data_IF_660702004512
#
_entry.id   IF_660702004512
#
_cell.length_a   1.000
_cell.length_b   1.000
_cell.length_c   1.000
_cell.angle_alpha   90.00
_cell.angle_beta   90.00
_cell.angle_gamma   90.00
#
_symmetry.space_group_name_H-M   'P 1'
#
loop_
_entity.id
_entity.type
_entity.pdbx_description
1 polymer ?
#
# COMPACT_ATOMS: atom_id res chain seq x y z
N UNK A 1 -4.24 10.45 6.65
CA UNK A 1 -5.86 10.18 7.32
C UNK A 1 -5.37 9.16 8.42
N UNK A 2 -6.03 9.64 9.41
CA UNK A 2 -5.97 8.54 10.86
C UNK A 2 -6.59 7.18 10.85
N UNK A 3 -5.93 6.14 11.14
CA UNK A 3 -6.40 4.81 11.33
C UNK A 3 -6.90 3.93 12.31
N UNK A 4 -8.19 3.21 12.39
CA UNK A 4 -8.38 2.64 14.11
C UNK A 4 -8.79 1.47 13.55
N UNK A 5 -7.93 0.64 14.12
CA UNK A 5 -8.55 -0.74 13.86
C UNK A 5 -7.73 -1.57 15.17
N UNK A 6 -7.41 -3.39 14.37
CA UNK A 6 -6.86 -4.27 15.32
C UNK A 6 -5.41 -3.89 14.32
N UNK A 7 -4.47 -4.11 15.47
CA UNK A 7 -2.87 -4.98 14.84
C UNK A 7 -3.17 -6.40 13.78
N UNK A 8 -2.33 -6.27 12.82
CA UNK A 8 -2.71 -7.38 12.04
C UNK A 8 -1.78 -8.70 13.05
N UNK A 9 -1.10 -8.11 14.13
CA UNK A 9 0.18 -8.99 14.30
C UNK A 9 -0.10 -9.59 15.88
N UNK A 10 -1.72 -8.60 15.73
CA UNK A 10 -2.50 -9.12 17.91
C UNK A 10 -3.39 -10.03 16.92
N UNK A 11 -4.14 -9.91 15.89
CA UNK A 11 -5.02 -11.22 15.06
C UNK A 11 -4.20 -12.46 14.42
N UNK A 12 -2.87 -12.25 14.53
CA UNK A 12 -1.85 -13.24 13.72
C UNK A 12 -1.79 -13.92 15.30
N UNK A 13 -1.48 -13.27 16.34
CA UNK A 13 -1.12 -14.43 17.63
C UNK A 13 -2.22 -14.58 18.17
N UNK A 14 -3.15 -14.27 17.83
CA UNK A 14 -4.62 -15.35 18.53
C UNK A 14 -4.65 -16.12 17.82
N UNK A 15 -4.64 -16.87 16.41
CA UNK A 15 -4.25 -18.05 15.45
C UNK A 15 -3.43 -18.41 15.60
N UNK A 16 -2.03 -18.49 16.47
CA UNK A 16 -1.10 -19.08 17.19
C UNK A 16 -0.20 -18.73 16.44
N UNK A 17 0.10 -17.79 15.68
CA UNK A 17 1.39 -16.76 15.04
C UNK A 17 2.05 -15.71 16.06
N UNK A 18 2.93 -16.45 16.65
CA UNK A 18 3.65 -15.58 17.77
C UNK A 18 4.07 -13.78 16.85
N UNK A 19 4.11 -13.22 17.87
CA UNK A 19 5.07 -11.91 17.36
C UNK A 19 6.49 -11.86 16.66
N UNK A 20 6.96 -11.03 16.18
CA UNK A 20 8.24 -11.21 15.03
C UNK A 20 8.72 -12.72 14.62
N UNK A 21 7.28 -13.37 14.03
CA UNK A 21 7.60 -15.12 12.89
C UNK A 21 7.99 -14.35 11.70
N UNK A 22 8.93 -14.97 11.36
CA UNK A 22 9.22 -14.86 9.73
C UNK A 22 8.79 -15.55 8.88
N UNK A 23 8.90 -17.37 9.32
CA UNK A 23 7.97 -18.15 8.85
C UNK A 23 7.55 -19.01 9.86
N UNK A 24 6.47 -19.59 9.74
CA UNK A 24 4.98 -20.63 10.34
C UNK A 24 6.11 -21.95 10.33
N UNK A 25 5.47 -22.61 11.79
CA UNK A 25 6.06 -24.49 11.63
C UNK A 25 5.28 -25.46 10.66
N UNK A 26 4.88 -24.40 9.37
CA UNK A 26 4.25 -25.48 8.27
C UNK A 26 4.53 -24.39 6.71
N UNK A 27 5.89 -23.43 7.21
CA UNK A 27 6.47 -23.25 6.08
C UNK A 27 5.44 -22.19 5.36
N UNK A 28 5.07 -21.07 6.09
CA UNK A 28 4.25 -20.00 5.77
C UNK A 28 5.09 -18.59 5.95
N UNK A 29 5.08 -18.59 4.61
CA UNK A 29 6.26 -16.84 5.33
C UNK A 29 5.49 -15.54 3.95
N UNK A 30 4.10 -15.52 4.07
CA UNK A 30 3.32 -14.35 3.56
C UNK A 30 2.53 -14.48 3.91
N UNK A 31 1.73 -12.83 4.40
CA UNK A 31 0.33 -12.79 4.50
C UNK A 31 -0.80 -12.48 3.22
N UNK A 32 -1.50 -13.02 3.22
CA UNK A 32 -2.28 -12.79 1.61
C UNK A 32 -3.79 -12.30 2.30
N UNK A 33 -4.04 -11.04 1.58
CA UNK A 33 -5.17 -10.50 1.72
C UNK A 33 -6.39 -10.34 0.67
N UNK A 34 -7.59 -11.21 0.52
CA UNK A 34 -8.32 -11.39 -0.37
C UNK A 34 -9.54 -10.67 -0.16
N UNK A 35 -9.92 -9.78 -1.26
CA UNK A 35 -10.77 -8.92 -1.14
C UNK A 35 -12.05 -9.62 -1.66
N UNK A 36 -14.11 -9.60 -1.61
CA UNK A 36 -14.75 -9.80 -2.13
C UNK A 36 -14.97 -8.93 -3.06
N UNK A 37 -14.18 -8.41 -3.58
CA UNK A 37 -14.78 -7.49 -5.19
C UNK A 37 -14.82 -8.38 -6.09
N UNK A 38 -14.49 -7.65 -7.44
CA UNK A 38 -15.04 -9.15 -8.46
C UNK A 38 -14.27 -8.38 -9.66
N UNK A 39 -12.78 -8.20 -9.87
CA UNK A 39 -11.97 -7.74 -11.14
C UNK A 39 -12.25 -7.93 -12.33
N UNK A 40 -11.90 -7.69 -13.39
CA UNK A 40 -11.83 -7.82 -15.27
C UNK A 40 -10.90 -8.86 -15.20
N UNK A 41 -9.61 -8.41 -14.16
CA UNK A 41 -8.07 -8.76 -14.78
C UNK A 41 -8.15 -10.12 -13.96
N UNK A 42 -8.81 -10.63 -13.16
CA UNK A 42 -8.97 -11.91 -12.11
C UNK A 42 -10.45 -12.72 -13.04
N UNK A 43 -10.88 -12.58 -14.49
CA UNK A 43 -11.84 -13.07 -14.80
C UNK A 43 -13.16 -13.22 -13.82
N UNK A 44 -13.37 -11.97 -12.85
CA UNK A 44 -14.72 -11.55 -11.95
C UNK A 44 -14.10 -12.33 -10.79
N UNK A 45 -12.66 -12.84 -10.56
CA UNK A 45 -11.80 -13.35 -9.17
C UNK A 45 -11.89 -12.03 -8.46
N UNK A 46 -11.35 -12.38 -7.11
CA UNK A 46 -11.24 -10.82 -6.26
C UNK A 46 -9.91 -10.39 -6.20
N UNK A 47 -9.93 -9.31 -5.95
CA UNK A 47 -8.42 -8.10 -5.85
C UNK A 47 -7.64 -9.03 -4.45
N UNK A 48 -6.51 -9.73 -4.60
CA UNK A 48 -5.69 -9.73 -3.91
C UNK A 48 -3.91 -9.20 -4.13
N UNK A 49 -3.82 -9.49 -2.45
CA UNK A 49 -1.80 -8.84 -2.39
C UNK A 49 -1.65 -9.48 -1.10
N UNK A 50 -0.71 -9.19 -0.76
CA UNK A 50 0.40 -9.98 -0.10
C UNK A 50 1.28 -9.19 0.59
N UNK A 51 1.69 -9.43 1.67
CA UNK A 51 2.96 -8.86 2.61
C UNK A 51 3.68 -9.85 3.05
N UNK A 52 5.23 -9.56 3.44
CA UNK A 52 6.00 -10.86 4.14
C UNK A 52 5.36 -11.01 5.51
N UNK A 53 5.52 -12.26 5.94
CA UNK A 53 4.56 -12.56 7.60
C UNK A 53 5.61 -11.83 8.64
N UNK A 54 6.87 -11.52 8.30
CA UNK A 54 7.80 -11.01 8.80
C UNK A 54 7.78 -9.63 9.30
N UNK A 55 6.77 -9.12 8.06
CA UNK A 55 6.91 -7.51 8.35
C UNK A 55 4.91 -7.45 8.89
N UNK A 56 3.68 -8.57 8.46
CA UNK A 56 2.45 -8.72 9.37
C UNK A 56 2.57 -8.98 10.99
N UNK A 57 3.54 -10.27 11.21
CA UNK A 57 3.56 -10.61 12.29
C UNK A 57 4.75 -9.35 13.16
N UNK A 58 5.52 -8.17 12.79
CA UNK A 58 6.38 -7.38 13.20
C UNK A 58 5.23 -6.00 14.05
N UNK A 59 4.75 -5.88 15.41
CA UNK A 59 4.54 -4.90 16.15
C UNK A 59 4.60 -3.48 15.32
N UNK A 60 5.85 -3.42 15.18
CA UNK A 60 6.78 -2.03 14.85
C UNK A 60 6.24 -1.44 13.42
N UNK A 61 5.46 -2.56 12.80
CA UNK A 61 5.38 -1.91 11.08
C UNK A 61 4.24 -1.56 11.02
N UNK A 62 3.35 -1.49 12.19
CA UNK A 62 1.92 -0.89 12.21
C UNK A 62 0.94 -1.31 11.32
N UNK A 63 1.19 -2.40 10.89
CA UNK A 63 0.20 -3.35 10.10
C UNK A 63 -1.38 -3.34 10.41
N UNK A 64 -2.35 -2.87 9.85
CA UNK A 64 -4.16 -2.63 10.83
C UNK A 64 -4.81 -2.92 9.52
N UNK A 65 -5.68 -4.29 10.85
CA UNK A 65 -7.03 -4.08 9.97
C UNK A 65 -7.88 -2.94 10.28
N UNK A 66 -8.17 -2.02 9.69
CA UNK A 66 -8.81 -0.79 9.93
C UNK A 66 -10.05 -1.06 9.71
N UNK A 67 -11.25 -0.55 10.72
CA UNK A 67 -12.50 -0.38 10.40
C UNK A 67 -12.96 1.28 11.00
N UNK A 68 -12.17 1.95 10.68
CA UNK A 68 -12.22 3.75 11.08
C UNK A 68 -11.12 4.30 10.78
N UNK A 69 -11.03 5.58 9.63
CA UNK A 69 -10.88 6.56 9.56
C UNK A 69 -11.35 7.84 9.59
N UNK A 70 -10.26 8.94 9.95
CA UNK A 70 -10.10 9.98 11.05
C UNK A 70 -11.34 9.83 11.60
N UNK A 71 -11.56 9.10 12.68
CA UNK A 71 -12.33 8.88 13.91
C UNK A 71 -13.79 8.32 13.84
N UNK A 72 -14.01 8.00 12.17
CA UNK A 72 -15.31 7.83 12.14
C UNK A 72 -15.26 6.55 10.99
N UNK A 73 -16.44 5.33 11.49
CA UNK A 73 -16.62 4.32 10.71
C UNK A 73 -16.11 4.51 9.25
N UNK A 74 -15.45 3.08 8.58
CA UNK A 74 -15.07 3.01 7.39
C UNK A 74 -16.55 3.90 6.75
N UNK A 75 -16.00 4.26 5.43
CA UNK A 75 -16.74 4.48 3.80
C UNK A 75 -16.55 3.41 3.26
N UNK A 76 -17.75 3.29 2.05
CA UNK A 76 -17.63 1.91 1.07
C UNK A 76 -16.79 2.21 0.18
N UNK A 77 -16.06 3.13 -0.16
CA UNK A 77 -15.19 3.48 -1.07
C UNK A 77 -14.23 3.49 -0.78
N UNK A 78 -13.77 3.28 1.15
CA UNK A 78 -12.30 3.41 1.41
C UNK A 78 -12.79 1.67 2.20
N UNK A 79 -13.77 1.09 2.11
CA UNK A 79 -13.34 -0.74 2.28
C UNK A 79 -14.21 -0.89 3.30
N UNK A 80 -15.27 -0.28 3.58
CA UNK A 80 -16.36 -0.57 4.96
C UNK A 80 -16.27 -2.33 4.26
N UNK A 81 -16.73 -3.02 5.40
CA UNK A 81 -16.52 -3.17 6.99
C UNK A 81 -15.03 -2.62 7.48
N UNK A 82 -14.20 -3.05 6.82
CA UNK A 82 -12.66 -3.76 7.03
C UNK A 82 -12.25 -3.58 5.68
N UNK A 83 -11.12 -3.19 6.01
CA UNK A 83 -9.25 -3.02 5.24
C UNK A 83 -8.53 -3.48 5.80
N UNK A 84 -6.95 -3.76 4.86
CA UNK A 84 -5.71 -3.56 5.53
C UNK A 84 -5.26 -1.97 5.18
N UNK A 85 -4.47 -1.99 6.58
CA UNK A 85 -3.42 -0.50 6.23
C UNK A 85 -2.18 -1.23 6.42
N UNK A 86 -1.12 -1.11 5.20
CA UNK A 86 0.17 -0.99 5.29
C UNK A 86 0.88 -0.37 5.27
N UNK A 87 1.39 0.56 6.55
CA UNK A 87 2.52 1.64 6.34
C UNK A 87 3.70 1.58 5.83
N UNK A 88 4.04 2.77 5.03
CA UNK A 88 5.40 2.75 4.27
C UNK A 88 5.63 1.80 3.34
N UNK A 89 4.57 1.05 2.90
CA UNK A 89 4.27 0.02 1.75
C UNK A 89 2.78 0.97 0.49
N UNK A 90 3.05 0.52 -0.51
CA UNK A 90 2.30 1.46 -1.55
C UNK A 90 0.98 1.01 -1.38
N UNK A 91 -0.40 1.57 -1.97
CA UNK A 91 -1.42 1.40 -1.70
C UNK A 91 -2.05 0.50 -1.90
N UNK A 92 -1.70 -0.39 -3.10
CA UNK A 92 -2.06 -1.44 -3.83
C UNK A 92 -2.33 -2.49 -2.68
N UNK A 93 -1.01 -2.55 -1.61
CA UNK A 93 -1.27 -3.76 -0.69
C UNK A 93 -2.21 -3.83 0.47
N UNK A 94 -2.60 -1.77 0.61
CA UNK A 94 -3.76 -1.85 1.60
C UNK A 94 -5.25 -2.49 1.27
N UNK A 95 -5.24 -3.74 1.03
CA UNK A 95 -6.54 -3.90 0.15
C UNK A 95 -7.76 -3.91 1.06
N UNK A 96 -9.19 -3.36 0.39
CA UNK A 96 -10.87 -2.98 0.62
C UNK A 96 -11.16 -3.96 1.03
N UNK A 97 -12.05 -4.13 1.73
CA UNK A 97 -13.56 -4.79 1.62
C UNK A 97 -13.05 -6.62 2.07
N UNK A 98 -12.31 -6.43 2.32
CA UNK A 98 -11.63 -7.80 3.29
C UNK A 98 -12.58 -8.79 3.92
N UNK A 99 -11.98 -10.13 2.59
CA UNK A 99 -12.83 -11.38 2.87
C UNK A 99 -12.43 -11.90 3.61
N UNK A 100 -11.15 -12.36 3.19
CA UNK A 100 -10.02 -13.02 3.95
C UNK A 100 -8.24 -12.99 4.01
N UNK A 101 -7.86 -13.99 4.98
CA UNK A 101 -6.95 -13.69 5.22
C UNK A 101 -6.16 -14.91 5.36
N UNK A 102 -5.11 -15.48 4.48
CA UNK A 102 -4.39 -16.47 4.41
C UNK A 102 -3.15 -16.54 4.48
N UNK A 103 -2.59 -17.39 4.87
CA UNK A 103 -1.07 -17.78 5.13
C UNK A 103 -0.61 -18.63 4.56
N UNK A 104 0.28 -18.37 3.96
CA UNK A 104 0.87 -18.99 2.11
C UNK A 104 2.75 -18.96 2.29
N UNK A 105 2.72 -20.07 1.56
CA UNK A 105 4.26 -20.31 1.77
C UNK A 105 5.16 -19.41 0.95
N UNK A 106 4.76 -18.78 -0.32
CA UNK A 106 5.10 -17.91 -1.24
C UNK A 106 4.90 -17.01 -1.43
N UNK A 107 4.82 -15.87 -2.21
CA UNK A 107 4.12 -14.76 -2.52
C UNK A 107 2.71 -15.03 -3.28
N UNK A 108 2.01 -13.95 -2.69
CA UNK A 108 0.57 -14.29 -3.25
C UNK A 108 0.83 -14.08 -4.80
N UNK A 109 0.18 -15.05 -5.90
CA UNK A 109 -0.25 -15.50 -7.21
C UNK A 109 -1.13 -14.31 -8.08
N UNK A 110 -1.71 -13.63 -7.22
CA UNK A 110 -3.02 -12.60 -8.01
C UNK A 110 -2.43 -12.06 -9.18
N UNK A 111 -3.25 -11.38 -9.63
CA UNK A 111 -2.84 -10.21 -10.79
C UNK A 111 -2.34 -9.11 -10.55
N UNK A 112 -2.88 -8.56 -10.07
CA UNK A 112 -2.35 -7.06 -9.04
C UNK A 112 -0.67 -7.37 -8.41
N UNK A 113 0.01 -8.42 -8.27
CA UNK A 113 0.62 -9.38 -7.79
C UNK A 113 2.12 -9.59 -8.54
N UNK A 114 1.67 -10.32 -9.73
CA UNK A 114 2.41 -10.53 -10.61
C UNK A 114 2.88 -9.48 -11.41
N UNK A 115 1.66 -9.60 -12.20
CA UNK A 115 1.26 -9.06 -13.79
C UNK A 115 1.00 -7.07 -13.45
N UNK A 116 1.10 -6.58 -12.72
CA UNK A 116 1.06 -5.23 -12.19
C UNK A 116 1.74 -4.93 -10.90
N UNK A 117 1.92 -3.30 -10.67
CA UNK A 117 2.16 -3.10 -9.60
C UNK A 117 4.12 -3.48 -9.66
N UNK A 118 4.90 -3.28 -10.78
CA UNK A 118 6.17 -3.35 -10.81
C UNK A 118 6.99 -2.14 -11.87
N UNK A 119 8.11 -2.22 -11.50
CA UNK A 119 8.78 -0.59 -12.00
C UNK A 119 9.60 -1.63 -12.90
N UNK A 120 9.18 -1.20 -13.70
CA UNK A 120 10.26 -1.68 -15.16
C UNK A 120 11.64 -0.51 -15.84
N UNK A 121 12.67 -0.61 -16.06
CA UNK A 121 13.02 0.62 -17.14
C UNK A 121 12.56 0.55 -18.35
N UNK A 122 12.85 2.04 -18.57
CA UNK A 122 11.97 2.55 -19.94
C UNK A 122 12.46 2.04 -20.87
N UNK A 123 13.82 1.03 -21.30
CA UNK A 123 13.87 0.14 -22.43
C UNK A 123 12.57 -0.69 -22.76
N UNK A 124 11.72 -1.16 -21.84
CA UNK A 124 10.73 -2.11 -21.51
C UNK A 124 9.51 -1.87 -22.09
N UNK A 125 8.98 -2.18 -22.91
CA UNK A 125 7.44 -1.91 -23.51
C UNK A 125 6.63 -3.09 -23.72
N UNK A 126 5.11 -3.20 -23.87
CA UNK A 126 4.05 -4.40 -24.26
C UNK A 126 4.92 -5.37 -25.25
N UNK A 127 5.58 -4.74 -26.05
CA UNK A 127 6.54 -6.50 -27.33
C UNK A 127 7.37 -7.85 -26.83
N UNK A 128 7.89 -6.85 -25.81
CA UNK A 128 8.96 -7.24 -24.70
C UNK A 128 8.80 -7.31 -23.20
N UNK A 129 8.16 -7.22 -22.41
CA UNK A 129 7.63 -7.23 -21.20
C UNK A 129 7.86 -8.81 -20.69
N UNK A 130 8.48 -8.87 -19.65
CA UNK A 130 8.52 -10.00 -19.02
C UNK A 130 8.41 -9.99 -17.02
N UNK A 131 7.17 -10.07 -16.57
CA UNK A 131 6.90 -9.68 -15.36
C UNK A 131 7.30 -10.23 -14.18
N UNK A 132 7.98 -11.44 -14.65
CA UNK A 132 9.31 -12.25 -14.09
C UNK A 132 10.57 -11.23 -13.58
N UNK A 133 11.05 -10.91 -14.66
CA UNK A 133 11.89 -10.08 -14.11
C UNK A 133 11.98 -9.04 -13.06
N UNK A 134 10.87 -8.73 -12.73
CA UNK A 134 10.27 -7.67 -11.34
C UNK A 134 10.28 -8.16 -10.58
N UNK A 135 10.32 -7.58 -8.94
CA UNK A 135 9.39 -7.82 -8.06
C UNK A 135 8.56 -7.21 -7.63
N UNK A 136 7.47 -7.07 -7.31
CA UNK A 136 6.05 -6.89 -6.53
C UNK A 136 6.82 -5.40 -6.14
N UNK A 137 6.42 -4.37 -6.08
CA UNK A 137 6.72 -2.94 -5.48
C UNK A 137 6.11 -3.03 -4.59
N UNK A 138 6.95 -2.96 -3.15
CA UNK A 138 6.05 -2.73 -1.71
C UNK A 138 6.45 -1.40 -1.54
N UNK A 139 7.84 -1.09 -0.75
CA UNK A 139 8.14 0.26 -0.49
C UNK A 139 8.07 1.11 -1.81
N UNK A 140 8.40 2.35 -1.50
CA UNK A 140 8.21 3.73 -2.60
C UNK A 140 9.37 4.84 -2.59
N UNK A 141 10.14 5.09 -3.37
CA UNK A 141 10.75 6.03 -3.84
C UNK A 141 10.34 7.59 -2.91
N UNK A 142 11.41 8.47 -2.62
CA UNK A 142 10.99 9.63 -2.14
C UNK A 142 10.00 10.38 -3.01
N UNK A 143 9.07 11.01 -2.64
CA UNK A 143 8.34 11.58 -3.58
C UNK A 143 7.85 13.34 -3.33
N UNK A 144 7.48 14.14 -3.92
CA UNK A 144 7.51 15.32 -3.91
C UNK A 144 6.76 16.10 -4.64
N UNK A 145 6.07 16.97 -4.74
CA UNK A 145 4.60 17.81 -5.65
C UNK A 145 4.75 19.37 -5.11
N UNK A 146 4.33 20.17 -6.01
CA UNK A 146 4.17 21.78 -5.77
C UNK A 146 2.43 21.63 -5.53
N UNK A 147 1.82 21.80 -4.63
CA UNK A 147 0.37 21.72 -4.67
C UNK A 147 -0.57 23.04 -4.49
N UNK A 148 0.38 24.30 -4.83
CA UNK A 148 -0.13 25.69 -4.63
C UNK A 148 -0.36 26.36 -6.01
N UNK A 149 0.22 25.74 -6.81
CA UNK A 149 0.07 26.21 -8.51
C UNK A 149 -0.03 25.12 -9.30
N UNK A 150 -0.59 25.64 -10.55
CA UNK A 150 -0.99 24.65 -11.64
C UNK A 150 0.53 24.56 -12.43
N UNK A 151 0.76 23.43 -12.99
CA UNK A 151 2.05 23.20 -14.24
C UNK A 151 2.37 24.61 -14.86
N UNK A 152 0.90 25.45 -15.15
CA UNK A 152 1.88 26.35 -16.09
C UNK A 152 0.23 27.49 -15.63
N UNK A 153 0.93 28.74 -14.16
CA UNK A 153 0.64 29.65 -13.60
C UNK A 153 1.07 30.87 -14.21
N UNK A 154 -0.12 31.91 -14.61
CA UNK A 154 0.78 33.56 -14.67
C UNK A 154 0.34 33.56 -13.18
N UNK A 155 1.51 34.55 -12.49
CA UNK A 155 2.24 35.20 -11.66
C UNK A 155 1.75 36.97 -10.85
N UNK A 156 1.17 37.29 -10.22
CA UNK A 156 1.60 39.27 -10.56
C UNK A 156 3.19 39.35 -9.78
N UNK A 157 3.88 40.49 -10.33
CA UNK A 157 5.00 41.14 -9.70
C UNK A 157 5.23 40.90 -8.03
N UNK A 158 5.79 40.25 -7.57
CA UNK A 158 6.44 40.18 -6.10
C UNK A 158 6.72 38.68 -5.69
N UNK A 159 6.64 38.66 -4.21
CA UNK A 159 6.74 37.53 -3.67
C UNK A 159 5.92 36.19 -4.12
N UNK A 160 6.16 34.92 -4.37
CA UNK A 160 5.40 33.92 -5.17
C UNK A 160 6.24 33.14 -3.93
N UNK A 161 5.38 32.16 -3.03
CA UNK A 161 5.45 31.39 -2.20
C UNK A 161 4.61 29.70 -2.55
N UNK A 162 6.28 28.65 -2.96
CA UNK A 162 5.33 27.23 -3.04
C UNK A 162 5.51 26.43 -1.70
N UNK A 163 4.06 26.10 -2.13
CA UNK A 163 3.59 24.77 -1.10
C UNK A 163 4.26 23.34 -1.63
N UNK A 164 5.10 23.02 -1.00
CA UNK A 164 6.15 21.61 -1.46
C UNK A 164 5.56 20.74 -0.30
N UNK A 165 4.84 19.49 -0.72
CA UNK A 165 4.14 18.27 -0.30
C UNK A 165 5.28 17.27 -0.49
N UNK A 166 6.11 17.10 0.74
CA UNK A 166 7.05 15.27 0.26
C UNK A 166 6.48 14.70 1.10
N UNK A 167 5.98 13.19 0.54
CA UNK A 167 5.40 11.86 1.17
C UNK A 167 6.15 11.18 2.33
N UNK A 168 7.26 11.41 2.56
CA UNK A 168 8.20 10.69 3.32
C UNK A 168 8.32 11.66 4.56
N UNK A 169 8.36 12.88 4.54
CA UNK A 169 8.58 14.11 5.47
C UNK A 169 7.25 14.94 5.85
N UNK A 170 6.52 14.93 6.74
CA UNK A 170 4.82 15.98 6.87
C UNK A 170 6.26 17.10 7.06
N UNK A 171 6.97 17.99 6.29
CA UNK A 171 7.16 18.71 6.15
C UNK A 171 6.79 20.07 5.15
N UNK A 172 6.25 20.55 5.08
CA UNK A 172 5.66 22.15 3.83
C UNK A 172 6.72 22.63 4.10
N UNK A 173 7.70 22.34 2.91
CA UNK A 173 8.58 23.60 3.08
C UNK A 173 8.41 24.73 1.82
N UNK A 174 8.33 25.92 2.55
CA UNK A 174 8.22 27.46 1.92
C UNK A 174 9.40 27.52 0.87
N UNK A 175 9.31 26.90 -0.16
CA UNK A 175 10.32 27.73 -0.78
C UNK A 175 9.82 29.12 -1.31
N UNK A 176 10.58 30.35 -1.47
CA UNK A 176 10.23 31.76 -2.06
C UNK A 176 11.29 32.14 -3.32
N UNK A 177 11.27 32.42 -4.10
CA UNK A 177 11.76 33.06 -5.07
C UNK A 177 11.02 33.88 -5.61
N UNK A 178 12.54 35.56 -5.69
CA UNK A 178 11.89 36.70 -5.47
C UNK A 178 12.66 36.87 -7.85
N UNK A 179 11.52 37.18 -8.70
CA UNK A 179 11.50 37.57 -9.80
C UNK A 179 11.69 38.53 -10.71
#
# INVERSE_FOLDING_TARGET
AVWGGAKLADVLELVGIPKLTRITQFGGKHVEFVSIDKCKEENGGPYKASIPLSQAANPEADVLLAYEMNGEPLNRDHGYPLRVIVPGVIGARSVKWLEAINIIAEECQGFFMQKDYKMFPPSVNWDNIDWSTRRPQMDFPVQCVICSLEDVSTVKPGKVFFVIHDEMHKHVELASFSF
#
